data_IF_976304381756
#
_entry.id   IF_976304381756
#
_cell.length_a   1.000
_cell.length_b   1.000
_cell.length_c   1.000
_cell.angle_alpha   90.00
_cell.angle_beta   90.00
_cell.angle_gamma   90.00
#
_symmetry.space_group_name_H-M   'P 1'
#
loop_
_entity.id
_entity.type
_entity.pdbx_description
1 polymer ?
#
# COMPACT_ATOMS: atom_id res chain seq x y z
N UNK A 1 14.86 -7.80 19.31
CA UNK A 1 14.32 -9.19 18.74
C UNK A 1 15.17 -9.67 17.18
N UNK A 2 14.57 -11.00 17.41
CA UNK A 2 14.90 -11.00 15.67
C UNK A 2 13.55 -11.44 14.53
N UNK A 3 13.33 -10.74 13.93
CA UNK A 3 12.26 -10.71 13.03
C UNK A 3 12.16 -11.41 11.92
N UNK A 4 11.51 -12.65 11.31
CA UNK A 4 11.11 -12.88 9.99
C UNK A 4 10.07 -13.04 9.16
N UNK A 5 10.41 -12.13 8.03
CA UNK A 5 9.28 -11.69 7.20
C UNK A 5 8.98 -12.80 5.89
N UNK A 6 7.96 -13.82 6.29
CA UNK A 6 7.56 -14.98 4.76
C UNK A 6 6.79 -14.61 4.19
N UNK A 7 6.90 -14.58 2.35
CA UNK A 7 6.01 -14.21 1.44
C UNK A 7 5.95 -14.97 0.35
N UNK A 8 5.01 -15.58 -0.44
CA UNK A 8 5.56 -15.32 -1.80
C UNK A 8 5.39 -14.17 -2.63
N UNK A 9 4.69 -13.27 -2.41
CA UNK A 9 4.70 -11.81 -2.71
C UNK A 9 6.45 -11.15 -2.53
N UNK A 10 6.92 -10.64 -3.37
CA UNK A 10 8.25 -10.19 -3.14
C UNK A 10 7.69 -8.19 -2.10
N UNK A 11 8.51 -8.18 -0.93
CA UNK A 11 8.71 -7.01 -0.53
C UNK A 11 8.66 -6.05 -0.95
N UNK A 12 9.93 -6.04 -1.92
CA UNK A 12 10.24 -5.32 -3.07
C UNK A 12 9.08 -4.49 -3.80
N UNK A 13 8.27 -5.08 -3.93
CA UNK A 13 6.97 -4.65 -5.13
C UNK A 13 6.43 -3.38 -4.71
N UNK A 14 7.35 -2.07 -5.12
CA UNK A 14 6.54 -0.62 -5.19
C UNK A 14 5.50 -1.08 -5.84
N UNK A 15 4.42 -1.73 -6.89
CA UNK A 15 2.73 -1.50 -6.97
C UNK A 15 2.37 -2.08 -5.87
N UNK A 16 2.68 -2.55 -5.03
CA UNK A 16 1.88 -3.41 -3.66
C UNK A 16 2.13 -2.27 -2.59
N UNK A 17 0.72 -1.68 -2.27
CA UNK A 17 0.93 -1.12 -0.49
C UNK A 17 1.34 -2.30 0.50
N UNK A 18 0.81 -3.11 0.16
CA UNK A 18 1.77 -4.13 1.70
C UNK A 18 3.14 -4.36 1.52
N UNK A 19 3.51 -4.45 0.01
CA UNK A 19 4.83 -4.73 0.47
C UNK A 19 5.54 -3.25 0.67
N UNK A 20 5.17 -2.03 0.16
CA UNK A 20 5.54 -0.84 0.41
C UNK A 20 6.33 -0.96 2.08
N UNK A 21 5.05 -0.93 2.50
CA UNK A 21 4.59 -0.54 4.10
C UNK A 21 5.52 -1.99 4.79
N UNK A 22 5.41 -3.14 4.69
CA UNK A 22 6.59 -4.28 5.08
C UNK A 22 7.66 -3.42 5.06
N UNK A 23 8.25 -3.59 4.01
CA UNK A 23 9.30 -3.46 3.96
C UNK A 23 9.82 -2.12 4.78
N UNK A 24 8.91 -0.63 4.77
CA UNK A 24 9.07 0.42 5.69
C UNK A 24 9.37 0.27 7.00
N UNK A 25 8.60 -0.87 7.62
CA UNK A 25 8.53 -1.32 8.92
C UNK A 25 9.61 -2.28 9.25
N UNK A 26 10.32 -3.07 8.24
CA UNK A 26 11.72 -3.63 8.52
C UNK A 26 12.81 -2.97 8.07
N UNK A 27 12.64 -2.31 7.52
CA UNK A 27 13.70 -1.19 8.05
C UNK A 27 13.80 0.10 9.04
N UNK A 28 12.57 0.23 9.58
CA UNK A 28 12.55 0.87 10.72
C UNK A 28 13.25 -0.17 11.97
N UNK A 29 12.78 -1.26 12.09
CA UNK A 29 12.59 -2.36 13.14
C UNK A 29 14.50 -2.64 13.51
N UNK A 30 15.34 -2.67 11.75
CA UNK A 30 16.90 -2.28 11.79
C UNK A 30 16.88 -1.61 12.38
N UNK A 31 16.87 -0.19 11.55
CA UNK A 31 17.49 1.34 12.55
C UNK A 31 17.08 1.30 13.77
N UNK A 32 16.20 0.56 14.13
CA UNK A 32 16.03 0.77 15.84
C UNK A 32 16.91 -0.89 16.45
N UNK A 33 17.84 -1.06 15.89
CA UNK A 33 18.47 -2.39 16.43
C UNK A 33 18.34 -3.86 16.79
N UNK A 34 16.98 -3.95 15.54
CA UNK A 34 16.21 -5.39 15.58
C UNK A 34 17.20 -6.13 14.44
N UNK A 35 17.07 -7.78 14.44
CA UNK A 35 17.37 -7.60 13.46
C UNK A 35 16.77 -8.54 12.66
N UNK A 36 16.50 -8.22 11.40
CA UNK A 36 15.42 -8.80 10.10
C UNK A 36 15.57 -9.55 9.46
N UNK A 37 15.12 -10.67 9.02
CA UNK A 37 15.29 -11.64 7.60
C UNK A 37 14.00 -11.77 6.96
N UNK A 38 14.18 -12.00 5.60
CA UNK A 38 13.17 -12.37 4.74
C UNK A 38 13.44 -13.72 4.17
N UNK A 39 12.13 -14.19 3.93
CA UNK A 39 12.33 -15.18 2.66
C UNK A 39 10.89 -15.02 1.82
N UNK A 40 11.40 -14.49 0.68
CA UNK A 40 10.38 -14.22 -0.23
C UNK A 40 10.29 -14.94 -1.67
N UNK A 41 9.16 -15.35 -2.18
CA UNK A 41 8.75 -15.33 -3.29
C UNK A 41 9.38 -14.09 -4.45
N UNK A 42 9.39 -14.44 -5.57
CA UNK A 42 9.03 -13.45 -7.01
C UNK A 42 8.03 -13.18 -7.55
N UNK A 43 6.84 -12.86 -6.44
CA UNK A 43 5.74 -12.66 -7.09
C UNK A 43 5.61 -11.11 -7.14
N UNK A 44 5.16 -10.44 -8.07
CA UNK A 44 5.11 -9.07 -7.86
C UNK A 44 3.52 -8.49 -8.25
N UNK A 45 2.91 -7.58 -8.29
CA UNK A 45 1.49 -7.19 -8.63
C UNK A 45 1.49 -6.95 -10.21
N UNK A 46 1.01 -7.71 -11.46
CA UNK A 46 0.55 -7.21 -12.35
C UNK A 46 2.28 -7.20 -13.38
N UNK A 47 2.86 -8.35 -12.98
CA UNK A 47 4.18 -8.69 -13.56
C UNK A 47 3.84 -10.32 -13.90
N UNK A 48 4.72 -10.56 -15.19
CA UNK A 48 4.43 -11.98 -15.89
C UNK A 48 5.93 -12.58 -15.69
N UNK A 49 7.22 -11.90 -15.45
CA UNK A 49 8.20 -12.53 -15.15
C UNK A 49 8.81 -11.43 -13.40
N UNK A 50 8.69 -12.53 -12.66
CA UNK A 50 9.04 -12.33 -11.31
C UNK A 50 10.59 -11.95 -11.40
N UNK A 51 11.24 -12.70 -11.77
CA UNK A 51 13.19 -12.73 -12.17
C UNK A 51 13.37 -11.06 -12.32
N UNK A 52 12.18 -10.84 -14.17
CA UNK A 52 13.40 -9.63 -14.39
C UNK A 52 13.24 -8.89 -13.72
N UNK A 53 11.57 -8.71 -12.98
CA UNK A 53 11.42 -7.23 -12.22
C UNK A 53 12.02 -7.57 -11.35
N UNK A 54 13.12 -8.21 -10.52
CA UNK A 54 13.04 -8.61 -9.59
C UNK A 54 14.65 -7.92 -9.47
N UNK A 55 15.15 -8.45 -10.78
CA UNK A 55 16.59 -8.01 -11.03
C UNK A 55 16.43 -6.39 -11.61
N UNK A 56 15.57 -5.75 -12.27
CA UNK A 56 15.60 -4.46 -12.58
C UNK A 56 15.58 -4.20 -10.94
N UNK A 57 14.34 -4.27 -10.17
CA UNK A 57 14.14 -3.85 -8.57
C UNK A 57 15.23 -3.34 -8.18
N UNK A 58 16.24 -4.67 -7.90
CA UNK A 58 17.52 -4.48 -7.24
C UNK A 58 18.58 -3.69 -8.01
N UNK A 59 18.80 -3.61 -9.46
CA UNK A 59 19.84 -2.63 -10.16
C UNK A 59 19.06 -0.93 -9.42
N UNK A 60 17.83 -0.92 -9.52
CA UNK A 60 17.16 0.60 -9.46
C UNK A 60 17.46 0.92 -7.93
N UNK A 61 17.85 -0.03 -6.91
CA UNK A 61 17.85 0.01 -5.59
C UNK A 61 19.91 0.54 -5.49
N UNK A 62 20.66 -0.04 -6.21
CA UNK A 62 21.58 0.09 -5.87
C UNK A 62 21.59 -1.35 -5.08
N UNK A 63 21.11 -2.64 -4.95
CA UNK A 63 21.37 -3.62 -4.21
C UNK A 63 21.98 -4.78 -5.25
N UNK A 64 23.43 -5.25 -4.48
CA UNK A 64 24.33 -6.37 -5.18
C UNK A 64 23.54 -7.66 -4.71
N UNK A 65 23.37 -8.01 -5.50
CA UNK A 65 22.48 -9.68 -5.31
C UNK A 65 23.47 -10.92 -5.57
N UNK A 66 23.66 -11.76 -4.78
CA UNK A 66 24.35 -13.47 -5.24
C UNK A 66 23.16 -14.28 -5.46
N UNK A 67 23.31 -14.61 -6.85
CA UNK A 67 22.64 -15.97 -7.42
C UNK A 67 22.67 -17.07 -7.14
N UNK A 68 22.39 -18.18 -7.21
CA UNK A 68 22.20 -19.55 -6.74
C UNK A 68 21.14 -20.47 -7.51
N UNK A 69 21.63 -21.31 -8.43
CA UNK A 69 21.05 -22.42 -9.20
C UNK A 69 20.88 -23.66 -8.23
N UNK A 70 19.77 -23.92 -7.53
CA UNK A 70 19.82 -25.90 -6.75
C UNK A 70 18.58 -26.50 -6.83
N UNK A 71 18.96 -27.71 -6.28
CA UNK A 71 17.66 -28.30 -6.68
C UNK A 71 17.51 -29.28 -5.58
N UNK A 72 16.08 -29.77 -4.72
CA UNK A 72 16.30 -30.17 -3.81
C UNK A 72 15.08 -31.35 -4.17
N UNK A 73 15.35 -32.13 -3.47
CA UNK A 73 14.10 -33.46 -3.63
C UNK A 73 13.27 -33.05 -2.54
N UNK A 74 11.68 -32.90 -1.96
CA UNK A 74 10.90 -32.41 -0.95
C UNK A 74 9.51 -33.10 -1.58
N UNK A 75 9.51 -34.35 -0.71
CA UNK A 75 8.47 -35.21 -0.70
C UNK A 75 8.21 -36.58 -2.01
N UNK A 76 9.50 -36.37 -2.24
CA UNK A 76 9.61 -37.13 -3.34
C UNK A 76 9.77 -36.94 -4.90
N UNK A 77 9.17 -35.45 -4.88
CA UNK A 77 9.34 -34.69 -6.28
C UNK A 77 10.77 -33.89 -6.17
N UNK A 78 11.57 -33.44 -7.34
CA UNK A 78 12.49 -32.41 -7.87
C UNK A 78 12.53 -31.47 -8.09
N UNK A 79 12.83 -30.37 -7.40
CA UNK A 79 12.38 -29.01 -7.81
C UNK A 79 14.04 -28.96 -8.05
N UNK A 80 13.71 -27.70 -9.18
CA UNK A 80 15.20 -27.16 -9.54
C UNK A 80 14.37 -25.10 -9.45
N UNK A 81 15.36 -24.65 -8.75
CA UNK A 81 15.22 -23.56 -8.33
C UNK A 81 16.48 -22.51 -7.88
N UNK A 82 16.21 -21.06 -8.45
CA UNK A 82 16.90 -19.98 -8.06
C UNK A 82 16.97 -19.57 -7.03
N UNK A 83 18.09 -19.21 -6.22
CA UNK A 83 18.04 -17.79 -4.33
C UNK A 83 18.26 -17.16 -5.70
N UNK A 84 17.84 -15.75 -5.09
CA UNK A 84 18.62 -14.43 -4.74
C UNK A 84 19.34 -14.23 -3.79
N UNK A 85 20.36 -13.57 -3.03
CA UNK A 85 20.85 -13.44 -1.25
C UNK A 85 20.98 -12.01 -1.78
N UNK A 86 20.53 -11.14 -0.87
CA UNK A 86 20.92 -9.83 -0.33
C UNK A 86 21.28 -9.09 0.58
N UNK A 87 21.83 -8.06 0.78
CA UNK A 87 21.31 -7.11 1.88
C UNK A 87 20.69 -6.05 1.65
N UNK A 88 19.48 -5.71 2.29
CA UNK A 88 18.54 -4.63 2.21
C UNK A 88 18.78 -3.37 3.12
N UNK A 89 19.92 -3.19 3.54
CA UNK A 89 20.36 -1.93 4.33
C UNK A 89 20.12 -2.66 5.39
N UNK A 90 20.40 -4.05 5.97
CA UNK A 90 20.36 -4.59 7.10
C UNK A 90 19.07 -5.67 7.24
N UNK A 91 18.61 -6.10 5.95
CA UNK A 91 17.85 -6.82 6.18
C UNK A 91 18.44 -8.18 5.62
N UNK A 92 18.66 -9.05 6.16
CA UNK A 92 19.14 -10.42 4.94
C UNK A 92 18.13 -10.92 4.34
N UNK A 93 18.11 -11.18 3.27
CA UNK A 93 17.12 -10.98 2.48
C UNK A 93 17.22 -12.46 1.09
N UNK A 94 16.67 -13.26 0.63
CA UNK A 94 16.45 -14.32 0.30
C UNK A 94 15.05 -14.91 -0.74
N UNK A 95 15.23 -14.69 -2.19
CA UNK A 95 14.44 -14.85 -2.78
C UNK A 95 14.06 -16.20 -3.78
N UNK A 96 12.97 -16.80 -3.45
CA UNK A 96 13.02 -18.39 -4.42
C UNK A 96 12.14 -17.65 -5.52
N UNK A 97 12.75 -18.51 -6.02
CA UNK A 97 12.17 -18.89 -7.70
C UNK A 97 12.12 -20.06 -8.19
N UNK A 98 10.83 -20.63 -8.52
CA UNK A 98 10.86 -22.28 -8.78
C UNK A 98 10.83 -21.97 -10.35
N UNK A 99 11.74 -23.13 -10.93
CA UNK A 99 11.79 -23.37 -12.69
C UNK A 99 11.46 -24.93 -13.01
N UNK A 100 10.53 -24.48 -13.63
CA UNK A 100 10.36 -25.79 -14.53
C UNK A 100 11.51 -26.38 -15.60
N UNK A 101 10.86 -28.14 -16.21
CA UNK A 101 12.41 -28.67 -16.67
C UNK A 101 13.18 -27.86 -17.36
N UNK A 102 12.27 -27.02 -18.28
CA UNK A 102 12.93 -26.31 -19.04
C UNK A 102 13.89 -25.17 -18.83
N UNK A 103 13.76 -25.24 -17.10
CA UNK A 103 14.70 -24.29 -16.47
C UNK A 103 14.06 -22.47 -16.13
N UNK A 104 12.92 -22.22 -16.60
CA UNK A 104 11.97 -20.96 -17.16
C UNK A 104 11.32 -20.97 -15.66
N UNK A 105 11.58 -19.92 -14.94
CA UNK A 105 10.46 -19.37 -14.07
C UNK A 105 8.90 -19.86 -14.22
N UNK A 106 8.45 -20.76 -13.35
CA UNK A 106 7.21 -21.54 -13.14
C UNK A 106 6.45 -20.76 -11.99
N UNK A 107 5.00 -21.24 -11.86
CA UNK A 107 3.99 -21.24 -10.96
C UNK A 107 4.12 -22.06 -9.87
N UNK A 108 3.41 -21.76 -8.83
CA UNK A 108 3.71 -21.84 -7.15
C UNK A 108 3.20 -22.97 -6.98
N UNK A 109 3.60 -24.94 -7.62
CA UNK A 109 2.80 -25.65 -7.95
C UNK A 109 3.26 -26.01 -5.99
N UNK A 110 2.57 -27.36 -5.77
CA UNK A 110 2.54 -28.08 -4.36
C UNK A 110 4.45 -28.33 -4.09
N UNK A 111 4.99 -28.36 -5.21
CA UNK A 111 6.54 -28.59 -4.93
C UNK A 111 7.08 -27.46 -4.70
N UNK A 112 6.93 -26.89 -5.51
CA UNK A 112 7.54 -24.89 -5.15
C UNK A 112 6.93 -25.01 -3.69
N UNK A 113 5.66 -25.34 -3.08
CA UNK A 113 5.26 -24.41 -1.93
C UNK A 113 6.17 -25.45 -0.87
N UNK A 114 5.89 -26.73 -0.87
CA UNK A 114 7.03 -27.59 -0.02
C UNK A 114 8.46 -27.08 0.21
N UNK A 115 8.91 -27.16 -1.28
CA UNK A 115 10.42 -26.62 -1.19
C UNK A 115 10.60 -25.32 -0.16
N UNK A 116 9.56 -24.29 -0.74
CA UNK A 116 10.00 -22.92 -0.09
C UNK A 116 9.80 -22.96 1.45
N UNK A 117 8.76 -24.03 2.35
CA UNK A 117 8.62 -24.04 3.66
C UNK A 117 9.90 -25.25 3.72
N UNK A 118 10.15 -25.77 3.33
CA UNK A 118 11.27 -26.27 4.13
C UNK A 118 12.54 -25.65 4.20
N UNK A 119 12.71 -24.34 2.89
CA UNK A 119 13.69 -23.50 3.05
C UNK A 119 13.25 -22.47 4.08
N UNK A 120 12.21 -22.11 4.89
CA UNK A 120 11.95 -21.36 5.97
C UNK A 120 11.62 -22.18 7.34
N UNK A 121 11.90 -23.57 7.55
CA UNK A 121 12.53 -24.21 8.46
C UNK A 121 14.02 -24.16 8.60
N UNK A 122 14.52 -24.19 7.44
CA UNK A 122 16.01 -23.70 7.83
C UNK A 122 16.68 -22.67 8.23
N UNK A 123 15.82 -21.26 7.60
CA UNK A 123 15.99 -20.13 8.50
C UNK A 123 15.43 -20.22 9.63
N UNK A 124 14.56 -20.64 10.23
CA UNK A 124 14.24 -20.51 11.54
C UNK A 124 15.31 -21.41 12.48
N UNK A 125 15.84 -22.07 12.09
CA UNK A 125 17.32 -22.83 12.64
C UNK A 125 18.27 -21.97 12.69
N UNK A 126 18.48 -21.75 11.86
CA UNK A 126 19.50 -20.78 11.78
C UNK A 126 19.39 -19.40 12.16
N UNK A 127 18.88 -18.57 11.60
CA UNK A 127 17.98 -17.46 12.55
C UNK A 127 17.69 -17.49 13.92
N UNK A 128 17.13 -18.66 14.44
CA UNK A 128 16.05 -18.69 15.08
C UNK A 128 15.04 -17.63 15.34
N UNK A 129 14.40 -17.09 14.88
CA UNK A 129 13.35 -16.15 14.96
C UNK A 129 12.82 -16.13 16.28
N UNK A 130 12.23 -14.72 17.02
CA UNK A 130 11.06 -14.68 17.86
C UNK A 130 9.96 -14.75 17.22
N UNK A 131 9.93 -13.69 15.92
CA UNK A 131 8.52 -13.28 15.44
C UNK A 131 8.37 -13.40 14.08
N UNK A 132 7.87 -14.53 13.30
CA UNK A 132 6.94 -14.72 11.83
C UNK A 132 6.08 -13.52 11.37
N UNK A 133 6.64 -12.60 10.55
CA UNK A 133 5.21 -11.85 10.11
C UNK A 133 5.54 -12.19 8.60
N UNK A 134 3.67 -11.70 8.40
CA UNK A 134 3.18 -12.29 6.83
C UNK A 134 2.00 -11.66 6.78
N UNK A 135 1.68 -11.44 5.28
CA UNK A 135 0.34 -11.60 4.86
C UNK A 135 -0.24 -11.61 3.78
N UNK A 136 -1.69 -12.11 3.46
CA UNK A 136 -1.91 -12.45 1.90
C UNK A 136 -2.99 -13.88 2.35
N UNK A 137 -3.58 -14.53 1.73
CA UNK A 137 -4.19 -15.47 1.20
C UNK A 137 -3.90 -16.79 1.39
N UNK A 138 -2.46 -16.95 0.67
CA UNK A 138 -1.90 -18.25 -0.12
C UNK A 138 -1.92 -19.28 1.05
N UNK A 139 -1.32 -20.25 0.54
CA UNK A 139 -1.41 -22.04 1.43
C UNK A 139 0.27 -21.84 2.02
N UNK A 140 0.85 -21.17 1.89
CA UNK A 140 2.34 -20.94 2.16
C UNK A 140 2.19 -20.29 3.41
N UNK A 141 1.20 -19.09 3.89
CA UNK A 141 1.04 -18.05 4.42
C UNK A 141 0.36 -18.77 6.19
N UNK A 142 -0.58 -19.71 5.36
CA UNK A 142 -0.44 -20.54 7.08
C UNK A 142 0.10 -21.78 7.16
N UNK A 143 0.66 -22.13 6.32
CA UNK A 143 1.44 -23.14 6.53
C UNK A 143 2.86 -22.38 7.33
N UNK A 144 3.54 -21.40 7.23
CA UNK A 144 4.45 -20.47 7.91
C UNK A 144 3.88 -20.41 9.28
N UNK A 145 2.73 -19.92 9.44
CA UNK A 145 2.41 -19.53 10.60
C UNK A 145 1.87 -21.25 11.69
N UNK A 146 1.61 -22.12 11.04
CA UNK A 146 1.57 -23.50 11.25
C UNK A 146 3.02 -24.19 12.57
N UNK A 147 4.01 -23.90 11.12
CA UNK A 147 5.02 -24.20 11.62
C UNK A 147 6.24 -23.21 12.26
N UNK A 148 5.90 -21.87 12.63
CA UNK A 148 6.14 -21.03 13.36
C UNK A 148 5.62 -21.93 14.52
N UNK A 149 4.78 -21.84 15.00
CA UNK A 149 3.97 -21.90 16.46
C UNK A 149 4.35 -23.53 16.86
N UNK A 150 4.85 -24.35 16.07
CA UNK A 150 5.23 -25.59 16.42
C UNK A 150 6.80 -25.42 17.17
N UNK A 151 7.67 -24.14 16.69
CA UNK A 151 8.57 -23.94 17.43
C UNK A 151 8.80 -22.72 18.37
N UNK A 152 7.82 -22.30 18.85
CA UNK A 152 7.48 -21.34 19.73
C UNK A 152 7.29 -20.28 19.39
N UNK A 153 7.37 -19.55 17.60
CA UNK A 153 7.88 -18.71 16.92
C UNK A 153 6.80 -17.88 17.17
N UNK A 154 6.33 -16.79 17.47
CA UNK A 154 5.18 -15.92 17.37
C UNK A 154 4.89 -15.36 16.22
N UNK A 155 3.73 -15.64 15.91
CA UNK A 155 3.25 -15.25 14.57
C UNK A 155 2.28 -13.75 14.57
N UNK A 156 2.39 -12.89 13.19
CA UNK A 156 1.66 -12.00 13.29
C UNK A 156 1.53 -11.80 11.43
N UNK A 157 0.37 -11.81 11.67
CA UNK A 157 -0.54 -11.65 10.48
C UNK A 157 -1.16 -10.21 10.03
N UNK A 158 -0.27 -9.01 9.20
CA UNK A 158 -0.50 -8.10 8.55
C UNK A 158 -1.27 -7.77 7.36
N UNK A 159 -2.68 -7.19 8.06
CA UNK A 159 -3.70 -7.97 7.45
C UNK A 159 -3.92 -5.83 6.43
N UNK A 160 -3.83 -5.92 5.34
CA UNK A 160 -3.71 -4.62 4.10
C UNK A 160 -5.01 -4.10 3.53
N UNK A 161 -6.00 -5.31 3.52
CA UNK A 161 -7.23 -5.23 2.71
C UNK A 161 -8.56 -5.96 3.26
N UNK A 162 -9.69 -5.63 2.38
CA UNK A 162 -10.51 -6.05 3.06
C UNK A 162 -11.21 -7.39 2.66
N UNK A 163 -10.45 -7.61 1.58
CA UNK A 163 -10.75 -9.42 0.68
C UNK A 163 -11.39 -10.22 1.50
N UNK A 164 -10.32 -10.75 2.52
CA UNK A 164 -10.79 -12.06 3.20
C UNK A 164 -12.45 -12.37 3.40
N UNK A 165 -12.35 -13.40 3.55
CA UNK A 165 -13.97 -14.17 3.66
C UNK A 165 -13.85 -15.08 4.87
N UNK A 166 -13.02 -15.92 4.92
CA UNK A 166 -12.82 -17.08 6.04
C UNK A 166 -12.07 -16.80 7.15
N UNK A 167 -12.59 -17.07 8.12
CA UNK A 167 -12.00 -16.85 9.36
C UNK A 167 -10.86 -17.92 9.78
N UNK A 168 -10.89 -18.91 9.34
CA UNK A 168 -9.59 -19.91 9.30
C UNK A 168 -8.33 -19.49 9.73
N UNK A 169 -8.13 -18.24 8.15
CA UNK A 169 -6.87 -18.16 7.78
C UNK A 169 -6.21 -17.38 9.01
N UNK A 170 -7.03 -16.67 9.97
CA UNK A 170 -6.27 -15.89 11.03
C UNK A 170 -5.91 -16.42 12.48
N UNK A 171 -6.70 -18.05 12.61
CA UNK A 171 -6.97 -18.59 13.51
C UNK A 171 -5.92 -19.43 13.28
N UNK A 172 -4.92 -19.47 12.58
CA UNK A 172 -3.47 -19.65 12.61
C UNK A 172 -2.35 -18.91 13.35
N UNK A 173 -2.43 -17.76 13.29
CA UNK A 173 -1.95 -16.48 13.77
C UNK A 173 -2.50 -16.30 15.30
N UNK A 174 -0.61 -16.06 15.90
CA UNK A 174 -1.10 -15.05 17.46
C UNK A 174 -1.79 -13.85 17.57
N UNK A 175 -1.09 -12.98 16.99
CA UNK A 175 -1.98 -11.50 16.34
C UNK A 175 -2.47 -11.12 15.24
N UNK A 176 -3.26 -10.15 14.75
CA UNK A 176 -3.50 -9.88 13.46
C UNK A 176 -3.51 -8.31 14.03
N UNK A 177 -2.89 -7.41 12.45
CA UNK A 177 -2.57 -6.48 12.74
C UNK A 177 -3.12 -5.52 11.84
N UNK A 178 -3.86 -4.25 12.05
CA UNK A 178 -4.80 -4.31 10.72
C UNK A 178 -4.67 -2.72 11.14
N UNK A 179 -4.43 -1.66 9.70
CA UNK A 179 -4.15 -0.48 9.08
C UNK A 179 -4.96 0.53 10.15
N UNK A 180 -6.21 0.68 10.34
CA UNK A 180 -6.96 1.50 10.83
C UNK A 180 -7.96 0.62 11.97
N UNK A 181 -8.96 1.32 12.68
CA UNK A 181 -10.10 1.15 13.58
C UNK A 181 -11.08 1.02 12.48
N UNK A 182 -11.05 1.72 11.37
CA UNK A 182 -12.64 1.23 10.29
C UNK A 182 -12.38 -0.58 10.57
N UNK A 183 -10.90 -0.49 9.73
CA UNK A 183 -10.91 -2.09 9.26
C UNK A 183 -11.20 -3.17 10.22
N UNK A 184 -10.34 -2.84 11.69
CA UNK A 184 -10.44 -3.34 13.12
C UNK A 184 -12.37 -4.07 13.32
N UNK A 185 -12.78 -2.91 13.33
CA UNK A 185 -14.63 -3.08 13.37
C UNK A 185 -14.85 -3.82 12.44
N UNK A 186 -14.80 -3.64 10.91
CA UNK A 186 -15.31 -4.17 9.46
C UNK A 186 -14.72 -5.84 9.92
N UNK A 187 -13.70 -6.29 10.48
CA UNK A 187 -13.73 -7.35 10.24
C UNK A 187 -13.83 -8.54 11.80
N UNK A 188 -14.30 -7.78 12.86
CA UNK A 188 -14.84 -7.93 13.76
C UNK A 188 -16.16 -7.94 13.87
N UNK A 189 -16.90 -7.22 13.47
CA UNK A 189 -18.36 -7.48 13.03
C UNK A 189 -18.48 -8.92 11.53
N UNK A 190 -17.73 -8.66 10.80
CA UNK A 190 -17.75 -9.35 9.55
C UNK A 190 -17.36 -10.94 10.03
N UNK A 191 -16.34 -11.12 10.53
CA UNK A 191 -15.74 -12.57 10.79
C UNK A 191 -15.17 -13.13 12.21
N UNK A 192 -15.94 -11.79 13.48
CA UNK A 192 -15.65 -12.31 14.66
C UNK A 192 -14.22 -12.44 15.39
N UNK A 193 -12.75 -11.97 14.56
CA UNK A 193 -11.97 -12.04 15.48
C UNK A 193 -11.61 -10.70 16.17
N UNK A 194 -10.84 -10.29 16.93
CA UNK A 194 -10.05 -9.42 17.23
C UNK A 194 -8.59 -9.18 16.43
N UNK A 195 -8.23 -7.69 16.73
CA UNK A 195 -7.20 -7.80 16.22
C UNK A 195 -6.20 -6.02 16.71
N UNK A 196 -5.24 -5.68 16.55
CA UNK A 196 -4.43 -4.62 16.77
C UNK A 196 -4.25 -3.99 15.76
N UNK A 197 -4.60 -2.06 16.24
CA UNK A 197 -4.65 -1.50 15.08
C UNK A 197 -2.67 -0.97 15.14
N UNK A 198 -2.56 -0.90 13.82
CA UNK A 198 -1.34 -0.04 13.67
C UNK A 198 -1.14 0.57 12.24
N UNK A 199 -1.25 1.79 12.01
CA UNK A 199 -1.40 2.57 10.75
C UNK A 199 -0.21 2.22 10.12
N UNK A 200 0.19 2.61 9.07
CA UNK A 200 1.35 2.58 7.98
C UNK A 200 2.12 3.08 8.12
N UNK A 201 3.10 3.29 8.79
CA UNK A 201 4.40 4.28 8.43
C UNK A 201 4.48 4.84 7.23
N UNK A 202 4.59 6.16 7.33
CA UNK A 202 4.88 6.98 6.58
C UNK A 202 6.48 7.63 6.80
N UNK A 203 7.25 7.39 5.75
CA UNK A 203 8.56 8.80 5.91
C UNK A 203 8.34 9.89 5.46
N UNK A 204 8.47 10.99 6.28
CA UNK A 204 8.44 12.55 6.17
C UNK A 204 9.89 12.90 4.65
N UNK A 205 10.61 12.71 5.25
CA UNK A 205 11.83 12.61 4.44
C UNK A 205 11.35 12.05 2.70
N UNK A 206 10.45 11.07 2.34
CA UNK A 206 10.22 10.56 0.93
C UNK A 206 9.17 11.41 0.59
N UNK A 207 7.95 11.89 1.53
CA UNK A 207 6.91 12.22 0.94
C UNK A 207 6.66 14.01 1.38
N UNK A 208 7.36 14.76 2.03
CA UNK A 208 7.42 16.21 2.42
C UNK A 208 8.20 17.00 1.19
N UNK A 209 7.63 18.20 0.50
CA UNK A 209 8.30 18.42 -0.90
C UNK A 209 8.87 19.69 0.46
N UNK A 210 10.12 20.31 -0.32
CA UNK A 210 11.18 21.11 0.37
C UNK A 210 10.64 22.32 0.34
N UNK A 211 10.06 22.69 -0.96
CA UNK A 211 9.76 23.74 -1.59
C UNK A 211 8.13 23.68 -2.52
N UNK A 212 7.63 24.57 -1.78
CA UNK A 212 6.13 24.25 -2.61
C UNK A 212 5.80 25.69 -3.43
N UNK A 213 5.29 25.68 -4.22
CA UNK A 213 4.76 26.25 -5.22
C UNK A 213 3.37 25.62 -5.79
N UNK A 214 2.53 25.67 -4.68
CA UNK A 214 0.84 25.09 -4.98
C UNK A 214 0.14 26.00 -5.79
N UNK A 215 -0.56 25.12 -6.88
CA UNK A 215 -1.17 25.69 -8.21
C UNK A 215 -2.21 24.88 -8.76
N UNK A 216 -2.59 22.93 -8.16
CA UNK A 216 -3.28 22.60 -9.00
C UNK A 216 -4.35 21.40 -7.39
N UNK A 217 -5.35 21.52 -8.49
CA UNK A 217 -6.40 20.38 -7.63
C UNK A 217 -6.02 18.89 -8.08
N UNK A 218 -5.44 18.13 -6.98
CA UNK A 218 -4.52 17.06 -7.27
C UNK A 218 -5.58 15.71 -7.35
N UNK A 219 -5.48 15.07 -7.93
CA UNK A 219 -6.38 13.79 -8.14
C UNK A 219 -4.84 12.13 -8.34
N UNK A 220 -4.69 11.29 -7.63
CA UNK A 220 -3.88 10.43 -7.08
C UNK A 220 -4.05 9.13 -7.57
N UNK A 221 -3.74 8.65 -8.42
CA UNK A 221 -3.65 6.60 -8.66
C UNK A 221 -5.45 7.00 -9.47
N UNK A 222 -5.47 7.23 -10.85
CA UNK A 222 -6.78 7.45 -11.43
C UNK A 222 -7.23 5.85 -11.64
N UNK A 223 -7.88 4.98 -10.94
CA UNK A 223 -8.21 3.81 -11.23
C UNK A 223 -9.83 3.75 -11.04
N UNK A 224 -11.29 3.05 -11.36
CA UNK A 224 -12.32 2.76 -11.52
C UNK A 224 -12.32 3.17 -9.73
N UNK A 225 -11.47 2.18 -8.81
CA UNK A 225 -12.58 1.92 -7.36
C UNK A 225 -11.95 3.50 -6.73
N UNK A 226 -10.53 4.07 -7.47
CA UNK A 226 -10.52 5.63 -6.53
C UNK A 226 -11.48 6.74 -7.21
N UNK A 227 -12.41 6.36 -8.19
CA UNK A 227 -13.28 7.24 -8.36
C UNK A 227 -13.11 8.02 -9.37
N UNK A 228 -12.01 7.38 -10.27
CA UNK A 228 -11.81 8.22 -11.32
C UNK A 228 -12.86 8.99 -12.59
N UNK A 229 -14.10 7.84 -12.66
CA UNK A 229 -15.02 8.07 -13.26
C UNK A 229 -15.88 9.71 -12.73
N UNK A 230 -16.33 9.38 -11.17
CA UNK A 230 -16.30 10.27 -10.61
C UNK A 230 -15.29 11.83 -10.57
N UNK A 231 -14.62 11.69 -10.45
CA UNK A 231 -13.68 12.72 -10.38
C UNK A 231 -13.67 13.35 -12.28
N UNK A 232 -13.67 12.86 -12.90
CA UNK A 232 -14.15 13.47 -14.47
C UNK A 232 -15.49 14.43 -14.54
N UNK A 233 -16.45 14.21 -13.78
CA UNK A 233 -17.63 14.52 -13.43
C UNK A 233 -17.24 15.92 -12.88
N UNK A 234 -16.34 15.80 -11.63
CA UNK A 234 -15.96 17.08 -11.12
C UNK A 234 -15.06 18.20 -12.18
N UNK A 235 -14.23 17.49 -12.57
CA UNK A 235 -13.33 17.94 -13.55
C UNK A 235 -13.88 18.79 -14.83
N UNK A 236 -15.15 18.19 -15.05
CA UNK A 236 -15.54 18.88 -15.98
C UNK A 236 -16.59 20.63 -15.98
N UNK A 237 -17.20 20.23 -14.61
CA UNK A 237 -17.88 20.85 -13.79
C UNK A 237 -17.00 22.24 -13.81
N UNK A 238 -15.84 22.01 -13.28
CA UNK A 238 -14.79 22.95 -12.98
C UNK A 238 -14.53 23.41 -14.24
N UNK A 239 -14.51 22.61 -15.21
CA UNK A 239 -13.49 23.00 -16.60
C UNK A 239 -14.74 24.03 -17.08
N UNK A 240 -15.94 24.07 -16.95
CA UNK A 240 -17.08 25.37 -17.68
C UNK A 240 -17.36 26.22 -16.40
N UNK A 241 -17.19 25.87 -15.05
CA UNK A 241 -17.44 27.18 -14.43
C UNK A 241 -16.14 27.81 -13.65
N UNK A 242 -14.76 27.17 -13.14
CA UNK A 242 -13.98 27.86 -13.15
C UNK A 242 -13.17 27.56 -13.85
N UNK A 243 -12.34 27.65 -15.07
CA UNK A 243 -11.50 27.35 -15.74
C UNK A 243 -10.10 27.53 -15.27
N UNK A 244 -10.01 29.14 -14.61
CA UNK A 244 -9.20 28.83 -13.57
C UNK A 244 -8.00 27.93 -12.46
N UNK A 245 -9.26 26.87 -12.14
CA UNK A 245 -8.38 25.74 -11.56
C UNK A 245 -8.09 24.85 -12.16
N UNK A 246 -6.74 24.57 -11.97
CA UNK A 246 -5.83 23.63 -13.09
C UNK A 246 -5.90 22.54 -12.20
N UNK A 247 -5.67 21.36 -13.05
CA UNK A 247 -6.23 19.79 -12.24
C UNK A 247 -4.88 19.22 -12.24
N UNK A 248 -4.51 18.67 -11.25
CA UNK A 248 -3.40 17.27 -11.85
C UNK A 248 -3.79 16.18 -11.19
N UNK A 249 -3.66 15.42 -12.64
CA UNK A 249 -4.01 13.90 -12.23
C UNK A 249 -2.66 13.13 -12.25
N UNK A 250 -1.84 12.34 -11.22
CA UNK A 250 -0.87 11.72 -10.90
C UNK A 250 -1.05 10.26 -11.30
N UNK A 251 -0.16 9.77 -11.97
CA UNK A 251 -0.03 8.40 -12.67
C UNK A 251 0.40 7.35 -11.25
N UNK A 252 -0.59 6.45 -10.93
CA UNK A 252 0.11 5.51 -9.63
C UNK A 252 -0.32 3.80 -10.45
N UNK A 253 -1.12 3.10 -9.53
CA UNK A 253 -1.52 1.92 -10.44
C UNK A 253 -2.21 2.17 -11.64
N UNK A 254 -3.20 3.45 -11.60
CA UNK A 254 -4.17 3.27 -12.27
C UNK A 254 -2.80 4.24 -13.93
N UNK A 255 -3.25 3.90 -15.19
CA UNK A 255 -2.55 4.54 -15.69
C UNK A 255 -3.28 5.41 -16.70
N UNK A 256 -2.56 6.54 -16.80
CA UNK A 256 -3.32 7.94 -17.24
C UNK A 256 -3.27 7.59 -19.48
N UNK A 257 -3.25 6.87 -19.76
CA UNK A 257 -3.74 6.14 -21.61
C UNK A 257 -4.81 5.84 -21.32
N UNK A 258 -5.53 5.13 -20.08
CA UNK A 258 -6.86 4.92 -19.54
C UNK A 258 -7.90 6.26 -20.13
N UNK A 259 -7.19 7.52 -19.87
CA UNK A 259 -8.03 8.92 -19.85
C UNK A 259 -8.35 8.87 -21.19
N UNK A 260 -7.75 8.55 -22.29
CA UNK A 260 -7.70 8.19 -23.87
C UNK A 260 -8.79 7.72 -24.38
N UNK A 261 -9.42 6.65 -23.32
CA UNK A 261 -10.85 5.75 -23.71
C UNK A 261 -11.80 6.38 -23.02
N UNK A 262 -11.79 7.33 -22.29
CA UNK A 262 -13.32 8.12 -21.96
C UNK A 262 -13.51 9.57 -22.67
N UNK A 263 -14.60 9.55 -23.20
CA UNK A 263 -14.78 10.15 -24.34
C UNK A 263 -14.91 12.03 -23.60
N UNK A 264 -15.79 11.94 -22.57
CA UNK A 264 -15.26 13.14 -21.72
C UNK A 264 -14.16 13.60 -21.35
N UNK A 265 -13.44 12.90 -20.99
CA UNK A 265 -11.39 13.09 -20.16
C UNK A 265 -11.28 14.04 -21.66
N UNK A 266 -11.59 13.19 -22.62
CA UNK A 266 -11.03 14.58 -23.57
C UNK A 266 -11.03 15.57 -24.14
N UNK A 267 -12.20 16.15 -23.47
CA UNK A 267 -12.81 17.24 -23.42
C UNK A 267 -12.33 18.31 -22.51
N UNK A 268 -11.62 17.62 -21.42
CA UNK A 268 -11.18 18.66 -20.46
C UNK A 268 -9.77 19.70 -21.04
N UNK A 269 -10.01 20.63 -20.77
CA UNK A 269 -8.91 21.79 -21.48
C UNK A 269 -8.18 22.22 -19.58
N UNK A 270 -8.60 21.89 -18.55
CA UNK A 270 -7.32 22.52 -17.88
C UNK A 270 -6.53 21.05 -16.88
N UNK A 271 -6.93 19.91 -17.25
CA UNK A 271 -5.85 18.70 -16.78
C UNK A 271 -4.51 18.49 -17.82
N UNK A 272 -3.84 18.32 -16.36
CA UNK A 272 -3.00 18.26 -16.73
C UNK A 272 -2.12 16.59 -15.94
N UNK A 273 -1.40 15.99 -16.98
CA UNK A 273 -0.93 14.93 -16.36
C UNK A 273 -0.33 14.56 -16.06
N UNK A 274 0.45 13.57 -14.80
CA UNK A 274 1.94 13.52 -14.30
C UNK A 274 2.26 12.11 -14.26
N UNK A 275 3.32 11.36 -15.07
CA UNK A 275 3.44 9.83 -15.21
C UNK A 275 4.22 9.35 -13.69
N UNK A 276 4.26 8.88 -13.45
CA UNK A 276 4.65 7.75 -12.18
C UNK A 276 6.27 8.69 -11.82
N UNK A 277 5.92 9.14 -10.26
CA UNK A 277 6.88 9.94 -10.00
C UNK A 277 8.00 8.74 -9.00
N UNK A 278 8.78 9.06 -8.72
CA UNK A 278 9.80 8.16 -7.80
C UNK A 278 9.36 8.68 -5.93
N UNK A 279 9.06 10.20 -5.93
CA UNK A 279 8.84 10.31 -4.99
C UNK A 279 7.58 10.96 -4.68
N UNK A 280 6.40 10.96 -4.13
CA UNK A 280 5.15 11.77 -3.96
C UNK A 280 5.20 13.26 -3.75
N UNK A 281 6.84 13.79 -3.22
CA UNK A 281 7.10 15.18 -2.75
C UNK A 281 7.28 16.04 -3.91
N UNK A 282 7.25 14.83 -5.30
CA UNK A 282 7.34 15.87 -6.46
C UNK A 282 6.07 16.11 -6.93
N UNK A 283 4.91 15.89 -6.55
CA UNK A 283 3.73 16.21 -6.92
C UNK A 283 2.66 17.24 -5.99
N UNK A 284 3.27 16.67 -4.90
CA UNK A 284 2.91 17.80 -3.24
C UNK A 284 3.33 19.10 -3.53
N UNK A 285 5.07 19.16 -4.11
CA UNK A 285 5.39 20.25 -4.57
C UNK A 285 4.53 21.57 -5.37
N UNK A 286 3.67 20.99 -5.53
CA UNK A 286 2.63 21.96 -6.93
C UNK A 286 0.95 21.43 -6.39
N UNK A 287 0.81 20.41 -5.66
CA UNK A 287 -0.55 20.31 -4.92
C UNK A 287 -1.09 21.83 -3.80
N UNK A 288 -1.89 21.94 -4.60
CA UNK A 288 -2.85 23.31 -3.37
C UNK A 288 -3.46 22.51 -2.82
N UNK A 289 -4.43 21.51 -3.76
CA UNK A 289 -5.73 20.90 -2.95
C UNK A 289 -5.23 19.41 -3.23
N UNK A 290 -6.14 18.37 -2.46
CA UNK A 290 -6.13 17.06 -2.68
C UNK A 290 -7.54 16.95 -2.66
N UNK A 291 -7.89 16.06 -3.47
CA UNK A 291 -9.06 15.08 -3.92
C UNK A 291 -9.22 13.74 -4.27
N UNK A 292 -9.87 12.95 -2.89
CA UNK A 292 -9.31 11.91 -2.62
C UNK A 292 -11.14 10.99 -2.90
N UNK A 293 -11.78 10.84 -4.12
CA UNK A 293 -13.01 10.57 -4.11
C UNK A 293 -13.27 9.17 -4.45
N UNK A 294 -12.43 8.33 -3.69
CA UNK A 294 -12.72 6.90 -3.52
C UNK A 294 -13.62 6.35 -3.55
N UNK A 295 -13.82 5.36 -4.40
CA UNK A 295 -15.53 4.63 -4.21
C UNK A 295 -15.60 2.74 -3.34
N UNK A 296 -14.02 3.08 -3.51
CA UNK A 296 -13.73 1.33 -2.39
C UNK A 296 -13.27 1.83 -0.97
N UNK A 297 -13.79 0.63 -0.14
CA UNK A 297 -13.75 0.74 1.40
C UNK A 297 -11.77 0.86 1.36
N UNK A 298 -11.59 2.64 1.52
CA UNK A 298 -9.67 2.80 2.04
C UNK A 298 -9.91 2.06 3.00
N UNK A 299 -8.93 0.88 3.12
CA UNK A 299 -8.17 0.60 4.75
C UNK A 299 -7.20 1.97 5.24
N UNK A 300 -7.08 2.63 4.72
CA UNK A 300 -5.99 3.53 5.35
C UNK A 300 -6.32 4.75 4.71
N UNK A 301 -5.28 5.29 3.54
CA UNK A 301 -5.66 6.41 2.63
C UNK A 301 -4.25 7.10 3.10
N UNK A 302 -3.16 6.58 2.61
CA UNK A 302 -1.96 6.68 2.81
C UNK A 302 -1.89 8.46 1.68
N UNK A 303 -2.06 8.39 0.92
CA UNK A 303 -1.97 9.60 0.45
C UNK A 303 -2.79 11.02 1.25
N UNK A 304 -3.46 11.09 1.73
CA UNK A 304 -4.57 11.67 2.88
C UNK A 304 -3.21 12.08 3.58
N UNK A 305 -2.57 11.21 4.42
CA UNK A 305 -1.94 10.97 5.50
C UNK A 305 -0.44 11.92 4.81
N UNK A 306 0.50 11.65 3.63
CA UNK A 306 1.21 12.52 2.75
C UNK A 306 0.99 13.90 2.79
N UNK A 307 -0.38 14.14 2.24
CA UNK A 307 -1.12 15.56 1.85
C UNK A 307 -0.94 16.59 3.32
N UNK A 308 -1.37 15.98 4.27
CA UNK A 308 -1.33 16.44 6.01
C UNK A 308 0.16 16.81 6.31
N UNK A 309 1.25 16.08 5.94
CA UNK A 309 2.37 16.33 6.41
C UNK A 309 2.73 17.19 5.24
N UNK A 310 2.55 17.61 4.15
CA UNK A 310 2.61 18.80 3.55
C UNK A 310 1.95 19.95 4.10
N UNK A 311 0.68 19.70 5.16
CA UNK A 311 0.09 21.04 5.31
C UNK A 311 -1.16 21.15 4.21
N UNK A 312 -1.58 20.24 3.55
CA UNK A 312 -2.23 20.35 2.32
C UNK A 312 -3.69 19.98 2.38
N UNK A 313 -4.39 20.62 2.63
CA UNK A 313 -5.81 19.78 2.89
C UNK A 313 -6.49 18.87 1.83
N UNK A 314 -6.87 17.77 2.75
CA UNK A 314 -7.52 16.49 1.64
C UNK A 314 -8.80 16.71 1.65
N UNK A 315 -9.46 16.81 0.43
CA UNK A 315 -11.22 16.55 0.61
C UNK A 315 -11.19 14.81 0.23
N UNK A 316 -12.08 14.11 1.27
CA UNK A 316 -12.19 12.75 1.14
C UNK A 316 -13.20 12.70 0.87
N UNK A 317 -13.97 11.13 0.14
CA UNK A 317 -14.82 10.70 0.36
C UNK A 317 -15.32 9.86 1.66
N UNK A 318 -16.32 9.46 1.89
CA UNK A 318 -16.83 8.81 3.21
C UNK A 318 -16.46 7.45 3.40
N UNK A 319 -16.07 6.85 2.38
CA UNK A 319 -15.43 5.63 2.33
C UNK A 319 -14.64 5.19 3.10
N UNK A 320 -14.78 3.95 3.93
CA UNK A 320 -13.60 3.01 4.76
C UNK A 320 -12.71 4.01 5.77
N UNK A 321 -11.86 4.12 5.88
CA UNK A 321 -11.12 4.81 6.80
C UNK A 321 -10.53 6.09 6.46
N UNK A 322 -11.07 6.25 5.70
CA UNK A 322 -10.73 8.00 4.98
C UNK A 322 -11.15 9.26 5.93
N UNK A 323 -12.44 8.75 6.70
CA UNK A 323 -13.20 9.78 7.53
C UNK A 323 -11.81 9.92 8.73
N UNK A 324 -11.43 8.59 9.63
CA UNK A 324 -10.69 8.32 10.53
C UNK A 324 -9.42 9.30 9.96
N UNK A 325 -8.46 8.96 9.01
CA UNK A 325 -7.35 9.25 8.64
C UNK A 325 -7.36 11.07 8.68
N UNK A 326 -8.24 11.71 7.56
CA UNK A 326 -8.30 12.88 7.76
C UNK A 326 -8.59 13.29 9.24
N UNK A 327 -9.42 13.35 9.84
CA UNK A 327 -9.88 13.64 11.08
C UNK A 327 -10.50 14.70 11.20
N UNK A 328 -10.99 15.17 10.17
CA UNK A 328 -11.88 16.48 10.09
C UNK A 328 -13.16 16.57 9.54
N UNK A 329 -14.41 16.04 10.06
CA UNK A 329 -15.62 15.87 9.51
C UNK A 329 -15.88 17.05 7.84
N UNK A 330 -15.46 18.30 8.31
CA UNK A 330 -14.99 19.51 7.07
C UNK A 330 -14.51 19.19 5.85
N UNK A 331 -13.75 17.81 5.60
CA UNK A 331 -12.90 17.35 4.43
C UNK A 331 -13.25 16.37 4.29
N UNK A 332 -14.68 15.75 4.63
CA UNK A 332 -15.33 14.49 4.33
C UNK A 332 -16.36 14.97 3.94
N UNK A 333 -16.96 14.67 2.01
CA UNK A 333 -17.81 14.55 1.68
C UNK A 333 -18.58 12.99 1.46
N UNK A 334 -19.66 13.15 1.32
CA UNK A 334 -20.84 11.96 0.24
C UNK A 334 -20.28 11.94 -0.72
N UNK A 335 -20.25 10.19 -1.39
CA UNK A 335 -20.79 9.50 -2.62
C UNK A 335 -21.78 9.29 -2.53
N UNK A 336 -22.97 9.75 -3.55
CA UNK A 336 -24.01 8.90 -3.70
C UNK A 336 -23.72 7.12 -3.92
N UNK A 337 -24.82 6.67 -3.15
CA UNK A 337 -24.78 4.53 -2.88
C UNK A 337 -24.27 4.11 -4.36
N UNK A 338 -24.76 4.97 -5.09
CA UNK A 338 -25.31 3.87 -6.57
C UNK A 338 -23.87 4.09 -6.87
N UNK A 339 -22.88 4.59 -6.82
CA UNK A 339 -21.49 4.74 -7.15
C UNK A 339 -21.08 3.61 -6.43
N UNK A 340 -20.56 2.39 -7.03
CA UNK A 340 -19.51 1.69 -6.43
C UNK A 340 -18.06 1.58 -7.00
N UNK A 341 -17.37 0.58 -6.56
CA UNK A 341 -15.70 0.30 -6.90
C UNK A 341 -15.98 0.07 -8.27
N UNK A 342 -17.01 -0.83 -8.55
CA UNK A 342 -16.95 -0.86 -10.17
C UNK A 342 -17.43 0.13 -10.94
N UNK A 343 -18.00 1.36 -10.41
CA UNK A 343 -18.95 2.38 -11.49
C UNK A 343 -17.80 3.21 -12.55
N UNK A 344 -18.79 2.90 -13.92
CA UNK A 344 -17.79 3.85 -14.74
C UNK A 344 -18.70 4.85 -15.39
N UNK A 345 -19.94 4.86 -14.70
CA UNK A 345 -21.14 6.29 -14.89
C UNK A 345 -20.28 7.49 -14.63
N UNK A 346 -20.57 8.96 -15.10
CA UNK A 346 -19.85 10.23 -15.07
C UNK A 346 -20.90 10.10 -14.42
N UNK A 347 -20.88 11.33 -13.22
CA UNK A 347 -22.14 11.45 -12.21
C UNK A 347 -22.51 13.02 -12.97
N UNK A 348 -23.33 13.19 -13.02
CA UNK A 348 -24.62 14.31 -13.29
C UNK A 348 -24.71 15.41 -12.74
N UNK A 349 -24.48 16.44 -13.01
CA UNK A 349 -23.79 18.02 -12.01
C UNK A 349 -24.14 17.98 -10.62
N UNK A 350 -25.74 17.44 -10.56
CA UNK A 350 -26.25 18.04 -8.70
C UNK A 350 -25.85 17.05 -8.42
N UNK A 351 -24.53 15.49 -8.26
CA UNK A 351 -24.45 14.49 -7.56
C UNK A 351 -22.85 15.22 -7.52
N UNK A 352 -21.95 15.82 -8.13
CA UNK A 352 -21.07 16.41 -7.69
C UNK A 352 -21.03 17.94 -6.80
N UNK A 353 -22.37 18.52 -7.16
CA UNK A 353 -22.34 20.21 -6.37
C UNK A 353 -21.40 20.02 -4.75
N UNK A 354 -21.77 19.32 -3.94
CA UNK A 354 -21.12 19.78 -2.80
C UNK A 354 -19.62 19.52 -3.02
N UNK A 355 -19.14 18.54 -3.68
CA UNK A 355 -17.64 18.73 -3.81
C UNK A 355 -17.02 19.76 -4.20
N UNK A 356 -18.07 20.64 -5.68
CA UNK A 356 -17.42 21.59 -6.51
C UNK A 356 -17.83 23.00 -5.05
N UNK A 357 -18.66 22.77 -4.61
CA UNK A 357 -19.20 23.86 -3.42
C UNK A 357 -17.47 24.09 -2.67
N UNK A 358 -17.09 22.97 -1.87
CA UNK A 358 -16.09 22.81 -0.69
C UNK A 358 -14.71 22.75 -1.77
N UNK A 359 -14.44 22.54 -3.23
CA UNK A 359 -13.56 22.93 -3.95
C UNK A 359 -13.37 24.23 -3.93
N UNK A 360 -14.69 24.73 -4.46
CA UNK A 360 -14.38 26.38 -4.91
C UNK A 360 -14.05 27.15 -3.80
N UNK A 361 -14.61 26.52 -2.64
CA UNK A 361 -14.68 27.38 -1.13
C UNK A 361 -13.25 27.34 -0.50
N UNK A 362 -12.31 26.19 -0.76
CA UNK A 362 -10.85 25.90 -0.38
C UNK A 362 -10.31 26.83 -1.51
N UNK A 363 -10.29 26.85 -2.46
CA UNK A 363 -9.80 27.26 -3.85
C UNK A 363 -9.41 28.95 -3.45
N UNK A 364 -10.78 29.43 -3.16
CA UNK A 364 -11.19 31.27 -2.93
C UNK A 364 -10.75 31.57 -1.70
N UNK A 365 -11.06 31.00 -0.46
CA UNK A 365 -10.49 31.23 0.68
C UNK A 365 -9.43 30.44 0.95
N UNK A 366 -8.12 30.98 0.51
CA UNK A 366 -6.84 30.72 1.10
C UNK A 366 -6.29 30.49 2.75
N UNK A 367 -6.95 31.55 3.47
CA UNK A 367 -6.99 31.57 5.34
C UNK A 367 -7.40 29.87 5.43
N UNK A 368 -8.78 29.57 5.25
CA UNK A 368 -9.31 28.61 5.27
C UNK A 368 -8.93 27.31 4.61
N UNK A 369 -8.12 27.27 3.73
CA UNK A 369 -7.03 26.08 3.58
C UNK A 369 -6.00 26.41 3.79
N UNK A 370 -5.55 27.05 4.39
CA UNK A 370 -4.36 26.67 5.30
C UNK A 370 -4.31 26.29 6.71
N UNK A 371 -5.80 27.07 7.50
CA UNK A 371 -6.80 26.11 8.35
C UNK A 371 -6.60 25.32 8.65
N UNK A 372 -7.17 24.03 7.72
CA UNK A 372 -8.00 22.79 7.22
C UNK A 372 -6.61 21.93 6.98
N UNK A 373 -5.78 22.56 6.13
CA UNK A 373 -4.02 21.85 5.96
C UNK A 373 -3.80 21.75 7.04
N UNK A 374 -3.59 22.80 8.33
CA UNK A 374 -1.86 22.90 9.47
C UNK A 374 -3.26 21.88 10.30
N UNK A 375 -4.80 22.00 10.57
CA UNK A 375 -5.43 20.59 11.21
C UNK A 375 -4.66 19.31 10.84
N UNK A 376 -5.17 19.52 9.61
CA UNK A 376 -4.86 18.03 9.04
C UNK A 376 -3.08 17.61 9.11
N UNK A 377 -2.47 18.75 9.47
CA UNK A 377 -0.74 18.29 9.66
C UNK A 377 -0.30 17.71 10.94
N UNK A 378 -1.43 18.59 11.71
CA UNK A 378 -1.05 17.92 13.10
C UNK A 378 -1.78 16.77 13.51
N UNK A 379 -3.24 16.79 12.94
CA UNK A 379 -3.77 15.42 13.22
C UNK A 379 -2.49 13.91 12.62
N UNK A 380 -2.09 14.27 11.16
CA UNK A 380 -1.09 13.12 10.83
C UNK A 380 0.06 12.95 11.25
N UNK A 381 0.43 13.86 12.23
CA UNK A 381 1.72 13.53 13.02
C UNK A 381 2.06 12.45 13.55
N UNK A 382 0.68 11.40 14.25
CA UNK A 382 0.66 9.95 14.79
C UNK A 382 0.93 9.03 14.23
N UNK A 383 1.26 9.23 12.64
CA UNK A 383 1.20 8.42 11.63
C UNK A 383 2.71 8.57 11.35
N UNK A 384 3.59 9.70 11.52
CA UNK A 384 4.64 9.58 11.13
C UNK A 384 5.65 8.51 11.88
N UNK A 385 6.86 8.37 11.16
CA UNK A 385 7.41 6.58 10.64
C UNK A 385 7.99 6.28 12.07
N UNK A 386 8.45 7.33 13.13
CA UNK A 386 8.92 7.31 14.57
C UNK A 386 7.77 6.54 15.81
N UNK A 387 6.83 7.55 15.40
CA UNK A 387 5.74 7.30 16.31
C UNK A 387 5.05 5.54 16.17
N UNK A 388 5.07 5.70 14.91
CA UNK A 388 4.67 4.15 14.41
C UNK A 388 5.45 2.93 14.20
N UNK A 389 6.94 3.41 14.74
CA UNK A 389 7.88 2.52 14.56
C UNK A 389 7.88 2.24 16.10
N UNK A 390 7.83 2.89 16.93
CA UNK A 390 7.91 3.05 18.44
C UNK A 390 6.58 1.89 18.76
N UNK A 391 5.41 2.56 18.33
CA UNK A 391 4.19 1.35 18.38
C UNK A 391 4.45 -0.10 17.61
N UNK A 392 4.78 0.09 16.76
CA UNK A 392 5.00 -1.94 15.81
C UNK A 392 6.12 -2.78 17.07
N UNK A 393 6.92 -1.94 17.64
CA UNK A 393 8.04 -2.31 18.56
C UNK A 393 7.32 -2.53 19.53
N UNK A 394 6.44 -2.13 20.30
CA UNK A 394 5.61 -2.68 21.77
C UNK A 394 4.18 -3.64 21.63
N UNK A 395 4.16 -3.21 20.16
CA UNK A 395 3.26 -4.38 19.58
C UNK A 395 3.93 -6.03 19.75
N UNK A 396 5.19 -5.79 19.02
CA UNK A 396 5.60 -7.06 18.44
C UNK A 396 6.10 -7.73 20.17
N UNK A 397 6.57 -6.93 21.43
CA UNK A 397 6.99 -7.19 22.65
C UNK A 397 5.79 -7.97 22.94
N UNK A 398 4.79 -7.52 22.97
CA UNK A 398 3.06 -8.13 24.02
C UNK A 398 3.30 -9.67 23.66
#
# INVERSE_FOLDING_TARGET
MKIIFSNCHNYLDVGSGAAVTTREELLELVRHGHKARTLCGALFDGVRSGEEELVKTLGRLGIPAQRSLTTAEVGGARLTFKLYRFDDSGIDSTVFIPLDESGRETSWRVEAEKTFLALLEEQFREFSPEILASYGGQRTVSASAMKAKRRGIKSVFMLHNLSYRDPKLFEKFDMIVVPSEYVRKRYRERLGFDSRVLAPLIDPAKVVATERAPRFLTFVTPTTEKGLYFFIGIARELGERRPDISILLVEGRGKVQRLATIPEARTLTNLNVLERVESPAQFFKETRLLVVPSLCEETFGRVVVEAGMNGIPALCSDRGALPEVVGDPKLVLPIPPRFTPATRAIPVSEETEDWLAAIVALWDDSDRAERLGFRLHKHVQQYGKDVVANRLEALLCE
#
